data_IF_913802158727
#
_entry.id   IF_913802158727
#
_cell.length_a   1.000
_cell.length_b   1.000
_cell.length_c   1.000
_cell.angle_alpha   90.00
_cell.angle_beta   90.00
_cell.angle_gamma   90.00
#
_symmetry.space_group_name_H-M   'P 1'
#
loop_
_entity.id
_entity.type
_entity.pdbx_description
1 polymer ?
#
# COMPACT_ATOMS: atom_id res chain seq x y z
N UNK A 1 -23.83 1.83 10.36
CA UNK A 1 -23.09 1.09 9.25
C UNK A 1 -23.56 1.35 7.68
N UNK A 2 -23.92 2.66 7.12
CA UNK A 2 -24.24 3.04 5.89
C UNK A 2 -23.86 2.45 4.72
N UNK A 3 -22.99 1.69 4.55
CA UNK A 3 -22.70 0.65 3.33
C UNK A 3 -22.98 -0.37 3.43
N UNK A 4 -23.16 -1.44 4.51
CA UNK A 4 -23.72 -2.49 5.02
C UNK A 4 -24.96 -2.32 5.10
N UNK A 5 -25.78 -1.67 4.99
CA UNK A 5 -27.57 -1.58 5.41
C UNK A 5 -28.18 -1.75 3.31
N UNK A 6 -27.14 -1.00 2.71
CA UNK A 6 -26.98 -1.02 1.58
C UNK A 6 -26.65 -2.48 0.78
N UNK A 7 -26.36 -3.48 1.93
CA UNK A 7 -25.82 -4.99 1.29
C UNK A 7 -24.75 -4.85 0.61
N UNK A 8 -23.43 -4.42 1.11
CA UNK A 8 -22.35 -4.22 0.55
C UNK A 8 -21.68 -4.79 1.41
N UNK A 9 -20.40 -5.52 1.21
CA UNK A 9 -19.43 -6.12 2.32
C UNK A 9 -18.37 -5.54 2.56
N UNK A 10 -17.75 -5.43 3.68
CA UNK A 10 -16.36 -4.59 4.37
C UNK A 10 -15.06 -5.68 3.19
N UNK A 11 -14.60 -5.06 2.83
CA UNK A 11 -13.33 -5.71 2.29
C UNK A 11 -11.97 -5.87 3.01
N UNK A 12 -11.61 -7.06 2.95
CA UNK A 12 -9.88 -6.87 3.74
C UNK A 12 -8.40 -5.60 3.26
N UNK A 13 -8.43 -5.26 4.19
CA UNK A 13 -7.11 -3.82 3.64
C UNK A 13 -6.41 -4.26 5.04
N UNK A 14 -6.05 -5.00 5.01
CA UNK A 14 -4.81 -5.71 6.51
C UNK A 14 -3.36 -5.20 5.68
N UNK A 15 -3.59 -5.30 4.66
CA UNK A 15 -2.41 -4.98 3.73
C UNK A 15 -2.25 -3.64 3.79
N UNK A 16 -0.51 -2.97 4.64
CA UNK A 16 -0.10 -1.72 4.20
C UNK A 16 0.25 -1.78 3.39
N UNK A 17 1.45 -2.31 2.57
CA UNK A 17 2.70 -2.85 1.67
C UNK A 17 1.82 -2.90 0.78
N UNK A 18 1.72 -2.16 -0.40
CA UNK A 18 1.15 -3.01 -1.65
C UNK A 18 1.99 -3.10 -2.59
N UNK A 19 2.34 -3.75 -3.81
CA UNK A 19 2.81 -4.13 -4.93
C UNK A 19 2.37 -3.56 -6.26
N UNK A 20 3.73 -2.15 -6.38
CA UNK A 20 3.05 -1.18 -7.59
C UNK A 20 2.28 -1.89 -8.68
N UNK A 21 2.20 -2.99 -9.03
CA UNK A 21 1.14 -4.07 -9.99
C UNK A 21 0.08 -3.46 -9.29
N UNK A 22 -0.57 -4.21 -8.35
CA UNK A 22 -2.03 -3.81 -7.47
C UNK A 22 -1.83 -2.60 -7.14
N UNK A 23 -0.93 -1.81 -6.98
CA UNK A 23 -1.71 -0.47 -6.71
C UNK A 23 -1.88 0.17 -7.97
N UNK A 24 -1.16 0.50 -8.93
CA UNK A 24 -1.23 0.84 -10.22
C UNK A 24 -1.30 0.35 -11.44
N UNK A 25 -1.01 -0.68 -11.95
CA UNK A 25 -1.01 -1.30 -12.93
C UNK A 25 -2.25 -2.19 -13.49
N UNK A 26 -2.78 -2.55 -12.50
CA UNK A 26 -4.25 -3.44 -12.62
C UNK A 26 -5.50 -2.29 -12.74
N UNK A 27 -4.86 -0.89 -12.09
CA UNK A 27 -6.08 -0.06 -12.60
C UNK A 27 -5.82 0.67 -13.26
N UNK A 28 -4.92 0.66 -14.39
CA UNK A 28 -4.64 1.10 -15.76
C UNK A 28 -4.02 2.63 -15.54
N UNK A 29 -3.30 2.82 -14.53
CA UNK A 29 -2.25 4.19 -14.18
C UNK A 29 -1.02 3.74 -15.16
N UNK A 30 -0.70 4.62 -16.01
CA UNK A 30 0.61 4.71 -16.55
C UNK A 30 1.91 4.70 -15.85
N UNK A 31 2.72 4.10 -16.36
CA UNK A 31 4.28 4.00 -15.74
C UNK A 31 5.01 5.27 -15.19
N UNK A 32 4.47 6.21 -16.44
CA UNK A 32 5.33 7.65 -16.17
C UNK A 32 4.24 8.70 -15.22
N UNK A 33 3.02 8.34 -14.97
CA UNK A 33 2.46 8.78 -13.95
C UNK A 33 3.33 9.91 -12.59
N UNK A 34 3.10 11.02 -12.21
CA UNK A 34 3.69 11.63 -11.62
C UNK A 34 3.34 11.05 -9.98
N UNK A 35 1.99 10.70 -9.85
CA UNK A 35 1.88 9.86 -8.64
C UNK A 35 2.53 8.90 -8.56
N UNK A 36 3.43 7.99 -9.28
CA UNK A 36 4.33 7.01 -9.28
C UNK A 36 5.57 7.61 -8.70
N UNK A 37 6.15 8.37 -8.80
CA UNK A 37 7.19 9.42 -8.15
C UNK A 37 8.00 9.13 -7.12
N UNK A 38 9.03 8.98 -6.45
CA UNK A 38 9.37 9.00 -5.02
C UNK A 38 9.05 9.64 -4.09
N UNK A 39 8.31 10.82 -4.58
CA UNK A 39 7.92 12.33 -3.96
C UNK A 39 6.71 11.88 -3.28
N UNK A 40 5.74 11.28 -4.17
CA UNK A 40 4.18 10.90 -3.89
C UNK A 40 4.28 9.62 -3.49
N UNK A 41 5.03 8.74 -3.51
CA UNK A 41 5.04 7.21 -3.25
C UNK A 41 6.42 6.37 -2.24
N UNK A 42 5.85 6.58 -1.38
CA UNK A 42 6.96 5.45 -0.41
C UNK A 42 7.29 4.34 -1.04
N UNK A 43 8.55 3.94 -1.87
CA UNK A 43 8.46 2.77 -1.75
C UNK A 43 9.71 1.88 -0.98
N UNK A 44 9.22 0.54 -0.90
CA UNK A 44 10.07 0.00 0.32
C UNK A 44 11.86 -0.40 -0.63
N UNK A 45 12.79 -0.67 0.17
CA UNK A 45 13.93 -0.52 -0.18
C UNK A 45 13.65 -2.57 -0.24
N UNK A 46 14.59 -3.09 -1.60
CA UNK A 46 15.01 -4.26 -1.83
C UNK A 46 15.39 -5.71 -0.89
N UNK A 47 16.34 -4.87 0.19
CA UNK A 47 17.20 -5.33 1.40
C UNK A 47 16.08 -5.33 2.45
N UNK A 48 15.15 -5.15 2.49
CA UNK A 48 13.88 -5.33 3.53
C UNK A 48 12.77 -5.35 3.27
N UNK A 49 12.40 -6.22 2.45
CA UNK A 49 11.13 -6.88 1.79
C UNK A 49 10.30 -6.98 2.78
N UNK A 50 9.02 -5.86 3.21
CA UNK A 50 7.87 -6.22 4.45
C UNK A 50 7.12 -7.44 3.96
N UNK A 51 7.67 -8.15 4.58
CA UNK A 51 7.08 -10.13 4.81
C UNK A 51 6.41 -9.91 5.60
N UNK A 52 6.23 -8.89 6.73
CA UNK A 52 4.98 -8.98 7.09
C UNK A 52 5.23 -7.70 8.42
N UNK A 53 4.39 -6.44 8.25
CA UNK A 53 4.19 -5.26 9.23
C UNK A 53 3.31 -5.43 10.14
N UNK A 54 2.62 -6.54 10.43
CA UNK A 54 1.61 -6.40 11.30
C UNK A 54 2.28 -6.16 13.09
N UNK A 55 3.33 -6.06 13.09
CA UNK A 55 4.11 -6.18 14.45
C UNK A 55 4.97 -5.30 14.42
N UNK A 56 5.16 -3.81 13.58
CA UNK A 56 6.80 -3.55 13.85
C UNK A 56 6.35 -2.04 13.83
N UNK A 57 5.60 -1.66 15.13
CA UNK A 57 6.04 -0.44 16.28
C UNK A 57 7.03 -0.16 16.41
N UNK A 58 8.05 -0.54 16.12
CA UNK A 58 9.41 0.19 16.36
C UNK A 58 10.48 0.91 15.35
N UNK A 59 9.56 1.83 14.96
CA UNK A 59 10.29 2.83 14.08
C UNK A 59 11.72 2.49 14.95
N UNK A 60 13.35 2.04 14.47
CA UNK A 60 14.00 2.66 15.16
C UNK A 60 14.34 4.20 15.36
N UNK A 61 14.48 4.67 16.19
CA UNK A 61 14.85 6.23 15.72
C UNK A 61 16.49 6.08 15.32
N UNK A 62 17.03 7.13 14.36
CA UNK A 62 18.51 7.06 13.74
C UNK A 62 17.92 6.58 12.57
N UNK A 63 17.67 6.65 11.35
CA UNK A 63 18.15 7.53 10.20
C UNK A 63 17.64 8.54 9.78
#
# INVERSE_FOLDING_TARGET
>A
AILTSMGFEEMQTDRWVESSFWNFDTLFQPQQHPARDMHDTFFISPEHPARDMHDTFFISPEV
#
